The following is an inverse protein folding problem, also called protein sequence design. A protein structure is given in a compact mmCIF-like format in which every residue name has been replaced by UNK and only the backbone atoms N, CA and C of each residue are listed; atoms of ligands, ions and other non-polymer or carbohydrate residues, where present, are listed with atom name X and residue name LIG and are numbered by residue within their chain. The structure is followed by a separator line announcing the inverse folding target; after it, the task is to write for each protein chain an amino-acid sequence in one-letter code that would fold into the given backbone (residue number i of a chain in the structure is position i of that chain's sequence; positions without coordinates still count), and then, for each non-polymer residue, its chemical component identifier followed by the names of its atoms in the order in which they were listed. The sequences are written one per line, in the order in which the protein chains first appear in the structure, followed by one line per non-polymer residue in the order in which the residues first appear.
data_IF_788091385381
#
_entry.id   IF_788091385381
#
_cell.length_a   1.000
_cell.length_b   1.000
_cell.length_c   1.000
_cell.angle_alpha   90.00
_cell.angle_beta   90.00
_cell.angle_gamma   90.00
#
_symmetry.space_group_name_H-M   'P 1'
#
loop_
_entity.id
_entity.type
_entity.pdbx_description
1 polymer ?
#
# COMPACT_ATOMS: atom_id res chain seq x y z
N UNK A 1 -12.71 -6.85 -15.95
CA UNK A 1 -11.71 -6.36 -15.71
C UNK A 1 -10.99 -6.70 -14.46
N UNK A 2 -9.72 -6.56 -14.45
CA UNK A 2 -8.95 -7.74 -13.60
C UNK A 2 -8.56 -6.42 -12.16
N UNK A 3 -8.54 -7.05 -10.69
CA UNK A 3 -7.96 -5.91 -9.60
C UNK A 3 -7.08 -5.13 -9.81
N UNK A 4 -5.93 -5.77 -10.60
CA UNK A 4 -4.89 -5.36 -10.91
C UNK A 4 -5.28 -3.71 -12.02
N UNK A 5 -6.43 -3.81 -13.05
CA UNK A 5 -6.00 -2.67 -13.73
C UNK A 5 -7.38 -1.95 -12.82
N UNK A 6 -8.28 -2.32 -12.00
CA UNK A 6 -8.68 -1.51 -11.50
C UNK A 6 -7.64 -0.63 -10.00
N UNK A 7 -6.96 -0.63 -9.81
CA UNK A 7 -5.53 -0.71 -9.04
C UNK A 7 -5.19 0.42 -10.16
N UNK A 8 -4.89 0.51 -10.83
CA UNK A 8 -4.31 1.04 -12.05
C UNK A 8 -4.81 2.12 -12.13
N UNK A 9 -6.14 2.22 -12.48
CA UNK A 9 -7.11 3.49 -12.52
C UNK A 9 -7.11 4.29 -11.44
N UNK A 10 -7.25 3.81 -10.33
CA UNK A 10 -7.21 4.79 -8.82
C UNK A 10 -5.87 5.10 -8.57
N UNK A 11 -4.60 4.48 -8.97
CA UNK A 11 -3.00 5.08 -9.21
C UNK A 11 -3.02 6.38 -10.00
N UNK A 12 -3.76 6.13 -10.95
CA UNK A 12 -3.91 7.01 -12.22
C UNK A 12 -4.75 8.55 -11.93
N UNK A 13 -5.27 8.05 -11.05
CA UNK A 13 -6.57 9.31 -10.39
C UNK A 13 -5.93 10.08 -9.73
N UNK A 14 -5.13 9.93 -8.86
CA UNK A 14 -4.10 10.54 -7.76
C UNK A 14 -3.17 11.39 -8.47
N UNK A 15 -3.30 12.58 -7.92
CA UNK A 15 -2.94 13.75 -8.64
C UNK A 15 -2.48 14.83 -7.84
N UNK A 16 -1.92 14.59 -6.58
CA UNK A 16 -1.60 15.69 -5.52
C UNK A 16 -0.44 16.66 -5.93
N UNK A 17 0.37 16.37 -6.25
CA UNK A 17 1.95 17.16 -6.58
C UNK A 17 1.65 17.49 -8.40
N UNK A 18 0.42 16.71 -8.85
CA UNK A 18 0.77 17.24 -10.68
C UNK A 18 -0.02 18.70 -10.55
N UNK A 19 0.88 19.53 -11.44
CA UNK A 19 0.14 20.97 -11.77
C UNK A 19 1.05 21.51 -10.18
N UNK A 20 1.79 21.07 -9.82
CA UNK A 20 2.82 22.04 -8.97
C UNK A 20 4.00 22.86 -10.00
N UNK A 21 3.85 24.42 -9.65
CA UNK A 21 4.88 24.98 -10.83
C UNK A 21 6.02 24.65 -10.40
N UNK A 22 6.53 24.27 -9.12
CA UNK A 22 7.89 24.57 -8.47
C UNK A 22 8.49 22.90 -9.47
N UNK A 23 8.13 22.23 -9.86
CA UNK A 23 8.33 20.59 -10.27
C UNK A 23 7.77 20.19 -11.54
N UNK A 24 8.68 19.34 -11.96
CA UNK A 24 8.53 18.68 -13.18
C UNK A 24 7.38 17.62 -13.35
N UNK A 25 6.46 17.90 -14.53
CA UNK A 25 5.57 16.55 -14.21
C UNK A 25 5.70 15.42 -13.84
N UNK A 26 7.33 14.67 -14.08
CA UNK A 26 7.97 13.67 -14.29
C UNK A 26 8.39 13.47 -12.77
N UNK A 27 8.63 14.41 -11.86
CA UNK A 27 9.44 14.70 -10.42
C UNK A 27 7.27 14.34 -9.79
N UNK A 28 6.19 14.86 -10.17
CA UNK A 28 5.44 15.41 -9.60
C UNK A 28 4.85 13.64 -9.80
N UNK A 29 4.60 13.41 -10.62
CA UNK A 29 4.32 11.89 -11.01
C UNK A 29 4.88 10.74 -9.67
N UNK A 30 6.28 11.23 -10.27
CA UNK A 30 7.22 10.35 -8.96
C UNK A 30 6.70 10.46 -7.66
N UNK A 31 6.57 11.64 -7.29
CA UNK A 31 6.12 11.83 -5.33
C UNK A 31 5.02 11.30 -5.39
N UNK A 32 3.61 11.58 -6.24
CA UNK A 32 2.26 10.98 -6.09
C UNK A 32 2.67 9.51 -5.87
N UNK A 33 3.22 8.61 -6.54
CA UNK A 33 3.31 7.35 -6.49
C UNK A 33 4.40 6.66 -5.07
N UNK A 34 5.07 7.89 -4.89
CA UNK A 34 5.78 7.57 -3.41
C UNK A 34 5.01 7.88 -2.38
N UNK A 35 3.92 8.62 -2.66
CA UNK A 35 2.88 8.62 -1.73
C UNK A 35 1.91 7.87 -1.45
N UNK A 36 1.70 7.50 -2.41
CA UNK A 36 0.19 6.15 -2.52
C UNK A 36 1.24 4.80 -1.59
N UNK A 37 2.16 4.92 -2.57
CA UNK A 37 3.36 3.53 -1.97
C UNK A 37 3.27 3.46 0.16
N UNK A 38 3.33 4.47 0.43
CA UNK A 38 3.63 4.68 1.64
C UNK A 38 1.97 5.24 2.32
N UNK A 39 1.23 5.46 1.50
CA UNK A 39 -0.33 5.21 2.23
C UNK A 39 -0.53 3.63 2.67
N UNK A 40 -0.36 3.20 1.17
CA UNK A 40 -0.80 1.63 0.96
C UNK A 40 0.07 0.83 2.31
N UNK A 41 0.82 1.23 2.27
CA UNK A 41 1.97 0.16 3.34
C UNK A 41 1.50 0.63 4.75
N UNK A 42 1.20 1.78 4.75
CA UNK A 42 0.62 2.12 6.17
C UNK A 42 -0.56 1.53 6.69
N UNK A 43 -1.53 1.52 6.00
CA UNK A 43 -2.97 0.91 5.53
C UNK A 43 -2.74 -0.35 6.08
N UNK A 44 -2.01 -0.96 4.72
CA UNK A 44 -1.49 -2.47 5.13
C UNK A 44 -0.88 -2.94 6.56
N UNK A 45 -0.47 -1.85 7.39
CA UNK A 45 0.57 -2.55 8.72
C UNK A 45 -0.88 -2.28 9.63
N UNK A 46 -2.00 -1.52 9.21
CA UNK A 46 -3.41 -0.94 10.24
C UNK A 46 -3.69 -2.43 10.02
N UNK A 47 -4.02 -2.53 9.12
CA UNK A 47 -5.35 -4.06 8.51
C UNK A 47 -4.57 -4.92 9.28
N UNK A 48 -3.61 -5.66 8.76
CA UNK A 48 -3.10 -6.74 9.19
C UNK A 48 -2.36 -6.72 10.95
N UNK A 49 -2.41 -5.53 11.60
CA UNK A 49 -2.19 -6.00 12.99
C UNK A 49 -3.82 -6.42 13.48
N UNK A 50 -4.96 -5.29 12.74
CA UNK A 50 -6.26 -4.99 13.69
C UNK A 50 -6.47 -6.67 12.92
N UNK A 51 -6.54 -7.28 12.06
CA UNK A 51 -7.22 -8.44 11.91
C UNK A 51 -6.29 -9.71 12.38
N UNK A 52 -5.18 -9.79 12.73
CA UNK A 52 -4.25 -10.70 13.58
C UNK A 52 -4.71 -10.32 15.54
N UNK A 53 -5.08 -9.52 15.73
CA UNK A 53 -5.01 -8.97 17.22
C UNK A 53 -6.52 -9.17 17.25
N UNK A 54 -8.05 -8.60 16.64
CA UNK A 54 -8.84 -8.54 17.02
C UNK A 54 -9.62 -9.93 15.96
N UNK A 55 -9.33 -10.26 14.97
CA UNK A 55 -9.89 -11.56 14.51
C UNK A 55 -9.71 -13.00 14.67
N UNK A 56 -8.13 -12.68 15.12
CA UNK A 56 -7.81 -14.16 15.59
C UNK A 56 -6.98 -14.17 14.20
N UNK A 57 -6.96 -13.70 13.47
CA UNK A 57 -5.94 -14.18 11.95
C UNK A 57 -5.05 -15.15 12.34
N UNK A 58 -4.39 -15.48 11.74
CA UNK A 58 -2.97 -16.01 11.71
C UNK A 58 -1.76 -15.45 10.94
N UNK A 59 -0.44 -15.01 11.42
CA UNK A 59 0.74 -14.38 10.20
C UNK A 59 0.52 -14.98 9.26
N UNK A 60 0.39 -16.14 8.88
CA UNK A 60 0.84 -16.99 7.61
C UNK A 60 0.08 -16.81 6.92
N UNK A 61 -1.44 -16.97 7.66
CA UNK A 61 -3.00 -16.15 6.12
C UNK A 61 -2.64 -14.75 5.88
N UNK A 62 -1.66 -14.12 6.42
CA UNK A 62 -1.74 -12.46 6.17
C UNK A 62 -0.75 -12.53 5.64
N UNK A 63 0.51 -13.10 5.87
CA UNK A 63 1.80 -13.17 4.42
C UNK A 63 1.04 -13.61 3.20
N UNK A 64 0.03 -14.90 3.09
CA UNK A 64 -0.74 -15.40 2.30
C UNK A 64 -1.06 -14.27 1.05
N UNK A 65 -2.41 -14.03 1.63
CA UNK A 65 -3.28 -12.98 1.14
C UNK A 65 -2.30 -11.70 0.59
N UNK A 66 -1.20 -11.08 1.79
CA UNK A 66 -0.12 -10.08 0.62
C UNK A 66 1.34 -10.85 0.21
N UNK A 67 0.47 -11.90 -0.85
CA UNK A 67 2.05 -12.35 -0.68
C UNK A 67 3.28 -11.93 -0.73
N UNK A 68 3.23 -12.28 0.70
CA UNK A 68 5.00 -12.32 1.67
C UNK A 68 5.15 -13.31 2.08
N UNK A 69 6.61 -13.58 2.55
CA UNK A 69 6.54 -14.54 3.43
C UNK A 69 6.37 -14.33 5.13
N UNK A 70 5.77 -15.32 5.82
CA UNK A 70 5.20 -14.79 7.20
C UNK A 70 6.15 -14.02 7.96
N UNK A 71 7.65 -14.72 7.78
CA UNK A 71 8.64 -13.75 8.27
C UNK A 71 8.89 -12.44 8.35
N UNK A 72 8.42 -11.78 6.91
CA UNK A 72 8.36 -10.19 6.72
C UNK A 72 7.04 -9.79 6.74
N UNK A 73 5.70 -10.33 7.06
CA UNK A 73 4.58 -9.98 7.64
C UNK A 73 5.11 -9.78 8.92
N UNK A 74 5.41 -10.48 10.08
CA UNK A 74 5.43 -10.14 11.25
C UNK A 74 6.74 -9.07 11.66
N UNK A 75 7.63 -9.29 10.78
CA UNK A 75 8.74 -8.33 10.93
C UNK A 75 8.16 -7.00 10.81
N UNK A 76 7.57 -6.50 9.52
CA UNK A 76 7.01 -5.38 8.73
C UNK A 76 5.48 -4.90 9.63
N UNK A 77 4.56 -6.01 10.40
CA UNK A 77 3.61 -5.46 10.63
C UNK A 77 2.92 -5.75 12.62
N UNK A 78 3.95 -6.92 12.84
CA UNK A 78 3.43 -7.41 14.25
C UNK A 78 3.67 -6.18 15.61
N UNK A 79 3.92 -4.86 15.18
CA UNK A 79 4.27 -4.00 16.19
C UNK A 79 3.30 -4.09 17.34
#
# INVERSE_FOLDING_TARGET
MSAESNARVHIHAFRWWVGNPEMTRAEAELRDLAALRDAVEYEIGIHAHEVATYEGISWATIADALSISPAAARRCYAR
#
